data_IF_904589057894
#
_entry.id   IF_904589057894
#
_cell.length_a   1.000
_cell.length_b   1.000
_cell.length_c   1.000
_cell.angle_alpha   90.00
_cell.angle_beta   90.00
_cell.angle_gamma   90.00
#
_symmetry.space_group_name_H-M   'P 1'
#
loop_
_entity.id
_entity.type
_entity.pdbx_description
1 polymer ?
#
# COMPACT_ATOMS: atom_id res chain seq x y z
N UNK A 1 -13.94 43.73 -24.90
CA UNK A 1 -12.93 43.25 -24.95
C UNK A 1 -12.83 41.95 -24.30
N UNK A 2 -13.09 40.28 -25.06
CA UNK A 2 -13.03 39.19 -24.26
C UNK A 2 -11.51 38.67 -23.83
N UNK A 3 -11.92 38.21 -22.83
CA UNK A 3 -10.66 37.39 -22.26
C UNK A 3 -10.68 36.22 -22.86
N UNK A 4 -9.52 35.93 -23.80
CA UNK A 4 -9.64 34.17 -24.31
C UNK A 4 -8.54 33.86 -23.06
N UNK A 5 -9.41 33.02 -21.67
CA UNK A 5 -8.72 31.78 -21.02
C UNK A 5 -7.74 31.18 -21.80
N UNK A 6 -6.83 31.27 -21.77
CA UNK A 6 -5.92 30.26 -22.44
C UNK A 6 -5.96 28.96 -21.34
N UNK A 7 -6.59 28.34 -21.41
CA UNK A 7 -6.83 26.49 -21.07
C UNK A 7 -4.86 26.08 -21.98
N UNK A 8 -4.46 26.56 -21.37
CA UNK A 8 -3.11 25.83 -21.53
C UNK A 8 -3.15 24.42 -21.17
N UNK A 9 -3.81 23.34 -21.18
CA UNK A 9 -3.88 21.54 -20.45
C UNK A 9 -2.08 21.39 -20.32
N UNK A 10 -1.70 22.16 -19.31
CA UNK A 10 -0.07 21.62 -19.17
C UNK A 10 0.39 19.85 -18.86
N UNK A 11 0.82 19.60 -19.16
CA UNK A 11 1.55 18.48 -19.33
C UNK A 11 1.88 18.02 -18.29
N UNK A 12 1.55 16.69 -17.93
CA UNK A 12 1.93 16.07 -16.43
C UNK A 12 2.96 14.97 -16.65
N UNK A 13 4.44 15.59 -15.68
CA UNK A 13 5.80 15.03 -15.94
C UNK A 13 5.77 14.69 -14.16
N UNK A 14 6.57 13.24 -14.23
CA UNK A 14 7.04 12.19 -13.51
C UNK A 14 8.38 12.73 -13.01
N UNK A 15 8.73 13.08 -11.93
CA UNK A 15 10.37 13.28 -11.28
C UNK A 15 10.46 12.26 -10.30
N UNK A 16 12.05 12.29 -10.01
CA UNK A 16 12.84 11.40 -9.36
C UNK A 16 13.42 12.63 -8.84
N UNK A 17 13.26 12.72 -7.57
CA UNK A 17 14.03 14.09 -6.74
C UNK A 17 14.68 13.17 -5.38
N UNK A 18 16.20 13.40 -5.21
CA UNK A 18 17.06 13.04 -4.04
C UNK A 18 16.35 13.98 -2.63
N UNK A 19 15.76 13.52 -1.82
CA UNK A 19 15.79 14.15 -0.76
C UNK A 19 16.57 13.33 0.85
N UNK A 20 16.90 14.06 1.05
CA UNK A 20 18.03 13.53 2.78
C UNK A 20 18.35 12.16 2.16
N UNK A 21 19.11 11.45 0.97
CA UNK A 21 19.30 10.52 0.94
C UNK A 21 18.54 9.34 0.19
N UNK A 22 17.10 9.63 0.50
CA UNK A 22 16.15 8.66 -0.13
C UNK A 22 15.82 9.51 -1.61
N UNK A 23 15.96 8.58 -2.61
CA UNK A 23 14.84 9.36 -4.06
C UNK A 23 13.63 8.88 -3.42
N UNK A 24 12.52 9.73 -4.01
CA UNK A 24 11.21 9.97 -3.72
C UNK A 24 10.43 10.59 -5.58
N UNK A 25 9.81 10.00 -5.74
CA UNK A 25 8.30 10.38 -6.82
C UNK A 25 7.93 11.30 -6.59
N UNK A 26 8.10 12.53 -7.67
CA UNK A 26 7.06 13.35 -7.71
C UNK A 26 6.67 13.74 -8.96
N UNK A 27 5.29 14.65 -8.70
CA UNK A 27 4.19 15.04 -10.24
C UNK A 27 4.53 16.24 -10.64
N UNK A 28 5.11 16.81 -11.26
CA UNK A 28 4.88 18.16 -11.43
C UNK A 28 3.85 18.41 -13.10
N UNK A 29 3.46 19.76 -13.10
CA UNK A 29 2.57 20.11 -14.28
C UNK A 29 3.08 21.07 -15.02
N UNK A 30 3.92 20.93 -16.03
CA UNK A 30 4.63 22.25 -16.92
C UNK A 30 4.18 21.97 -18.58
N UNK A 31 4.47 22.59 -19.48
CA UNK A 31 4.89 22.87 -20.74
C UNK A 31 5.57 22.07 -21.45
N UNK A 32 6.41 22.02 -20.76
CA UNK A 32 7.34 21.33 -21.23
C UNK A 32 8.73 20.81 -20.14
N UNK A 33 9.66 19.44 -20.53
CA UNK A 33 10.58 19.00 -19.63
C UNK A 33 11.21 20.26 -18.86
N UNK A 34 12.17 20.84 -19.91
CA UNK A 34 13.29 21.94 -19.49
C UNK A 34 12.43 22.71 -18.18
N UNK A 35 11.04 23.24 -18.53
CA UNK A 35 10.51 24.15 -17.28
C UNK A 35 10.06 23.07 -16.54
N UNK A 36 9.55 21.70 -16.28
CA UNK A 36 10.02 20.68 -14.87
C UNK A 36 10.80 21.08 -13.93
N UNK A 37 11.49 20.76 -14.92
CA UNK A 37 13.19 20.50 -14.25
C UNK A 37 13.63 21.70 -13.90
N UNK A 38 13.26 22.89 -14.23
CA UNK A 38 13.54 24.36 -13.79
C UNK A 38 12.54 24.19 -12.59
N UNK A 39 11.61 23.92 -12.31
CA UNK A 39 10.21 23.98 -11.25
C UNK A 39 10.83 23.60 -9.93
N UNK A 40 11.16 22.49 -10.40
CA UNK A 40 11.49 21.10 -9.67
C UNK A 40 13.18 21.49 -8.84
N UNK A 41 13.94 22.04 -9.60
CA UNK A 41 15.32 22.52 -9.44
C UNK A 41 15.06 23.59 -8.33
N UNK A 42 13.96 24.49 -8.46
CA UNK A 42 13.42 25.42 -7.80
C UNK A 42 13.01 25.00 -6.33
N UNK A 43 12.10 24.43 -6.56
CA UNK A 43 11.52 23.69 -4.90
C UNK A 43 12.75 22.70 -4.36
N UNK A 44 13.73 21.94 -4.68
CA UNK A 44 14.31 20.53 -4.01
C UNK A 44 16.29 21.12 -4.79
N UNK A 45 16.18 21.94 -5.00
CA UNK A 45 17.77 22.18 -5.89
C UNK A 45 18.30 21.32 -7.05
N UNK A 46 19.19 22.22 -7.85
CA UNK A 46 19.15 21.93 -9.19
C UNK A 46 19.97 19.88 -9.62
N UNK A 47 20.56 19.95 -8.45
CA UNK A 47 21.56 19.07 -8.34
C UNK A 47 20.60 17.69 -7.51
N UNK A 48 19.29 18.11 -6.65
CA UNK A 48 18.47 16.75 -6.24
C UNK A 48 17.66 16.07 -7.19
N UNK A 49 17.07 17.11 -8.71
CA UNK A 49 16.20 16.17 -9.52
C UNK A 49 17.38 15.03 -10.16
N UNK A 50 17.12 13.99 -10.46
CA UNK A 50 17.73 12.86 -10.95
C UNK A 50 17.13 12.43 -12.25
N UNK A 51 15.58 12.53 -12.54
CA UNK A 51 14.97 12.63 -14.54
C UNK A 51 13.60 13.20 -13.86
N UNK A 52 13.91 13.39 -15.29
CA UNK A 52 11.31 14.04 -15.28
C UNK A 52 11.68 13.32 -16.77
N UNK A 53 10.40 12.50 -15.96
CA UNK A 53 9.98 12.11 -17.65
C UNK A 53 8.49 12.10 -17.82
N UNK A 54 8.24 12.30 -19.13
CA UNK A 54 6.70 12.94 -19.37
C UNK A 54 5.67 11.87 -19.24
N UNK A 55 4.64 11.65 -18.58
CA UNK A 55 3.63 10.94 -18.85
C UNK A 55 2.74 11.44 -19.54
N UNK A 56 2.92 10.56 -20.48
CA UNK A 56 1.53 10.36 -21.54
C UNK A 56 0.30 10.15 -20.99
N UNK A 57 -0.35 10.92 -20.18
CA UNK A 57 -1.83 10.33 -19.90
C UNK A 57 -2.68 9.64 -21.13
N UNK A 58 -2.21 9.71 -22.34
CA UNK A 58 -3.00 8.94 -23.33
C UNK A 58 -3.03 7.08 -22.55
N UNK A 59 -4.39 7.50 -22.00
CA UNK A 59 -4.54 5.90 -21.74
C UNK A 59 -5.81 5.94 -22.43
N UNK A 60 -5.31 5.84 -24.06
CA UNK A 60 -5.58 4.47 -24.65
C UNK A 60 -5.21 3.44 -24.63
N UNK A 61 -5.70 2.90 -23.40
CA UNK A 61 -5.26 0.99 -23.52
C UNK A 61 -5.89 0.81 -24.69
N UNK A 62 -5.00 -0.15 -25.51
CA UNK A 62 -5.37 -0.38 -26.63
C UNK A 62 -5.68 -2.00 -26.11
N UNK A 63 -6.76 -1.84 -25.68
CA UNK A 63 -8.01 -3.42 -24.96
C UNK A 63 -8.07 -4.33 -26.69
N UNK A 64 -6.55 -4.56 -27.07
CA UNK A 64 -6.78 -5.83 -27.68
C UNK A 64 -7.23 -7.04 -27.01
N UNK A 65 -7.84 -7.61 -27.62
CA UNK A 65 -9.26 -8.58 -26.83
C UNK A 65 -8.35 -9.67 -27.29
N UNK A 66 -8.16 -10.19 -25.56
CA UNK A 66 -7.24 -11.10 -25.07
C UNK A 66 -7.40 -12.55 -25.90
N UNK A 67 -6.91 -13.24 -27.07
CA UNK A 67 -7.30 -14.54 -26.89
C UNK A 67 -8.09 -15.42 -26.15
N UNK A 68 -9.48 -15.77 -26.86
CA UNK A 68 -10.34 -16.70 -25.50
C UNK A 68 -9.26 -18.13 -25.46
N UNK A 69 -8.11 -18.58 -25.74
CA UNK A 69 -7.98 -19.77 -25.03
C UNK A 69 -7.28 -19.07 -23.77
N UNK A 70 -6.64 -18.01 -23.63
CA UNK A 70 -5.92 -17.44 -22.36
C UNK A 70 -6.65 -17.09 -21.57
N UNK A 71 -7.86 -16.81 -22.28
CA UNK A 71 -9.13 -15.93 -20.95
C UNK A 71 -9.82 -17.53 -20.38
N UNK A 72 -9.59 -18.65 -20.93
CA UNK A 72 -10.07 -19.99 -20.69
C UNK A 72 -9.02 -20.59 -20.01
N UNK A 73 -7.90 -20.69 -19.84
CA UNK A 73 -7.03 -21.06 -18.79
C UNK A 73 -6.70 -20.01 -18.19
N UNK A 74 -6.91 -18.73 -17.71
CA UNK A 74 -7.05 -17.92 -16.46
C UNK A 74 -8.36 -18.52 -15.91
N UNK A 75 -9.39 -18.69 -16.24
CA UNK A 75 -10.63 -19.42 -15.76
C UNK A 75 -10.58 -20.56 -14.94
N UNK A 76 -10.24 -21.44 -15.92
CA UNK A 76 -9.81 -22.48 -15.05
C UNK A 76 -8.96 -22.65 -13.91
N UNK A 77 -7.53 -21.84 -13.89
CA UNK A 77 -6.67 -21.82 -12.88
C UNK A 77 -7.09 -21.06 -11.56
N UNK A 78 -7.93 -20.09 -11.87
CA UNK A 78 -8.64 -19.28 -10.75
C UNK A 78 -9.73 -19.97 -10.36
N UNK A 79 -10.47 -21.23 -10.79
CA UNK A 79 -11.44 -21.90 -9.95
C UNK A 79 -10.92 -22.51 -9.48
N UNK A 80 -9.76 -23.22 -10.19
CA UNK A 80 -9.12 -24.26 -9.68
C UNK A 80 -8.34 -24.05 -8.26
N UNK A 81 -7.79 -23.27 -8.11
CA UNK A 81 -7.17 -21.98 -6.99
C UNK A 81 -7.92 -21.46 -6.27
N UNK A 82 -9.45 -21.24 -6.68
CA UNK A 82 -10.63 -21.32 -5.27
C UNK A 82 -11.23 -23.15 -4.66
N UNK A 83 -10.97 -23.80 -6.16
CA UNK A 83 -11.03 -24.99 -4.82
C UNK A 83 -10.34 -25.58 -4.05
N UNK A 84 -9.02 -25.64 -4.77
CA UNK A 84 -7.75 -25.88 -3.82
C UNK A 84 -7.85 -25.34 -2.31
N UNK A 85 -8.13 -23.85 -2.30
CA UNK A 85 -8.06 -23.45 -0.92
C UNK A 85 -9.37 -23.33 -0.58
N UNK A 86 -10.47 -23.81 -0.90
CA UNK A 86 -11.44 -24.17 0.05
C UNK A 86 -11.16 -25.48 0.77
N UNK A 87 -10.49 -26.70 -0.17
CA UNK A 87 -10.44 -27.59 0.25
C UNK A 87 -9.52 -27.64 1.14
N UNK A 88 -7.89 -26.57 1.09
CA UNK A 88 -7.34 -26.48 2.05
C UNK A 88 -7.70 -25.56 3.36
N UNK A 89 -9.44 -25.73 3.36
CA UNK A 89 -9.24 -24.34 4.79
C UNK A 89 -9.47 -25.14 5.67
N UNK A 90 -8.53 -24.98 6.83
CA UNK A 90 -8.52 -25.46 7.96
C UNK A 90 -10.18 -25.58 8.46
N UNK A 91 -10.64 -26.41 9.19
CA UNK A 91 -12.26 -26.24 9.49
C UNK A 91 -11.75 -26.92 11.36
N UNK A 92 -11.94 -25.72 12.31
CA UNK A 92 -11.75 -25.71 13.65
C UNK A 92 -12.75 -27.37 14.10
N UNK A 93 -12.25 -28.10 13.91
CA UNK A 93 -13.52 -29.23 15.63
C UNK A 93 -13.66 -28.90 16.32
N UNK A 94 -15.20 -29.51 17.15
CA UNK A 94 -15.42 -28.75 18.37
C UNK A 94 -13.98 -28.85 19.91
N UNK A 95 -13.24 -29.94 19.45
CA UNK A 95 -11.94 -30.16 19.96
C UNK A 95 -11.11 -29.38 19.86
N UNK A 96 -10.85 -28.61 19.12
CA UNK A 96 -9.99 -27.34 18.87
C UNK A 96 -10.26 -26.25 19.63
N UNK A 97 -11.84 -25.86 19.10
CA UNK A 97 -12.24 -24.98 20.47
C UNK A 97 -12.23 -25.13 21.64
N UNK A 98 -12.69 -26.04 21.80
CA UNK A 98 -12.46 -26.72 23.45
C UNK A 98 -10.81 -26.87 24.10
N UNK A 99 -9.80 -26.69 23.51
CA UNK A 99 -8.32 -26.62 23.71
C UNK A 99 -7.93 -24.89 23.59
N UNK A 100 -8.35 -24.62 22.83
CA UNK A 100 -8.62 -22.92 22.70
C UNK A 100 -9.17 -21.70 23.76
N UNK A 101 -10.35 -22.51 24.34
CA UNK A 101 -11.13 -22.15 25.13
C UNK A 101 -10.37 -22.47 26.78
N UNK A 102 -10.41 -23.82 26.89
CA UNK A 102 -8.70 -24.32 27.98
C UNK A 102 -7.54 -23.39 28.31
N UNK A 103 -6.64 -23.06 27.06
CA UNK A 103 -5.52 -22.16 27.13
C UNK A 103 -6.22 -20.64 27.34
N UNK A 104 -6.88 -20.28 27.03
CA UNK A 104 -7.76 -18.62 26.92
C UNK A 104 -8.08 -18.60 28.48
N UNK A 105 -8.22 -19.50 29.02
CA UNK A 105 -8.91 -19.65 30.45
C UNK A 105 -7.87 -19.86 31.29
N UNK A 106 -6.82 -20.55 31.17
CA UNK A 106 -5.03 -20.70 31.74
C UNK A 106 -4.53 -19.23 31.91
N UNK A 107 -4.63 -18.90 30.55
CA UNK A 107 -4.07 -17.71 30.35
C UNK A 107 -4.77 -16.01 30.92
N UNK A 108 -5.97 -16.12 31.41
CA UNK A 108 -6.62 -15.28 32.24
C UNK A 108 -6.30 -15.49 33.49
N UNK A 109 -6.75 -16.73 34.09
CA UNK A 109 -6.44 -16.82 35.31
C UNK A 109 -4.45 -15.91 35.46
N UNK A 110 -3.68 -16.67 35.22
CA UNK A 110 -2.39 -15.88 34.76
C UNK A 110 -2.30 -14.85 35.25
N UNK A 111 -2.87 -14.01 34.69
CA UNK A 111 -2.71 -12.37 34.01
C UNK A 111 -3.69 -11.97 35.52
N UNK A 112 -4.87 -12.51 36.27
CA UNK A 112 -5.43 -12.10 37.28
C UNK A 112 -4.24 -12.47 38.57
N UNK A 113 -3.75 -13.24 38.59
CA UNK A 113 -2.93 -13.47 39.48
C UNK A 113 -0.96 -12.88 39.88
N UNK A 114 -1.30 -12.17 38.18
CA UNK A 114 -0.18 -11.27 38.65
C UNK A 114 -0.21 -10.11 38.96
N UNK A 115 -1.53 -9.42 38.51
CA UNK A 115 -1.98 -8.63 39.01
C UNK A 115 -2.48 -8.37 40.01
N UNK A 116 -2.61 -9.31 40.87
CA UNK A 116 -2.49 -9.51 42.10
C UNK A 116 -1.94 -9.35 43.07
N UNK A 117 -0.37 -10.20 42.54
CA UNK A 117 1.12 -9.94 43.21
C UNK A 117 1.87 -8.68 43.02
N UNK A 118 1.14 -7.58 41.82
CA UNK A 118 1.98 -6.42 41.68
C UNK A 118 0.65 -5.50 42.30
N UNK A 119 -0.97 -5.40 42.90
CA UNK A 119 -1.32 -5.20 43.84
C UNK A 119 -0.89 -5.51 45.35
N UNK A 120 -0.74 -6.33 45.49
CA UNK A 120 0.34 -6.50 47.10
C UNK A 120 1.77 -6.17 47.09
N UNK A 121 2.08 -6.10 46.42
CA UNK A 121 3.98 -5.38 46.19
C UNK A 121 3.59 -3.56 46.70
N UNK A 122 2.53 -3.56 45.74
CA UNK A 122 2.17 -1.60 45.84
C UNK A 122 2.04 -1.56 47.49
N UNK A 123 0.80 -2.22 47.70
CA UNK A 123 0.09 -2.03 49.46
C UNK A 123 1.50 -2.56 50.46
N UNK A 124 2.65 -3.25 49.85
CA UNK A 124 3.85 -3.73 51.08
C UNK A 124 4.62 -2.34 50.86
N UNK A 125 4.59 -1.94 49.61
CA UNK A 125 5.72 -0.77 48.88
C UNK A 125 5.25 0.74 50.25
N UNK A 126 3.85 0.45 50.11
CA UNK A 126 3.25 2.51 50.45
C UNK A 126 3.03 2.31 52.13
N UNK A 127 3.57 1.22 52.86
CA UNK A 127 3.47 1.36 54.12
C UNK A 127 4.89 1.72 54.80
#
# INVERSE_FOLDING_TARGET
MKINEVISSLNKYLAIVRVKNSQVKTTVEAESSSQAMLLLGKMYGEKNVISVTHIKLDEQVKLEPIPSDIKHERIISNLTNKITNYANRLRPTQHDMNIALKRYRSKQKRVNLELDKQQHLIMLRGS
#
